data_IF_620076974737
#
_entry.id   IF_620076974737
#
_cell.length_a   1.000
_cell.length_b   1.000
_cell.length_c   1.000
_cell.angle_alpha   90.00
_cell.angle_beta   90.00
_cell.angle_gamma   90.00
#
_symmetry.space_group_name_H-M   'P 1'
#
loop_
_entity.id
_entity.type
_entity.pdbx_description
1 polymer ?
#
# COMPACT_ATOMS: atom_id res chain seq x y z
N UNK A 1 57.65 -46.48 1.23
CA UNK A 1 56.65 -45.68 2.19
C UNK A 1 57.09 -44.31 2.51
N UNK A 2 56.83 -42.98 2.65
CA UNK A 2 54.93 -42.98 2.38
C UNK A 2 54.22 -41.78 1.54
N UNK A 3 53.12 -42.72 1.34
CA UNK A 3 52.00 -41.23 0.41
C UNK A 3 52.17 -40.28 1.24
N UNK A 4 52.18 -39.00 0.54
CA UNK A 4 51.95 -37.83 0.94
C UNK A 4 50.45 -37.67 0.58
N UNK A 5 49.46 -38.33 1.40
CA UNK A 5 47.96 -37.55 1.21
C UNK A 5 48.34 -35.81 2.36
N UNK A 6 48.59 -35.29 1.46
CA UNK A 6 48.56 -33.81 1.79
C UNK A 6 46.50 -34.10 2.38
N UNK A 7 45.81 -34.26 3.35
CA UNK A 7 44.66 -33.88 3.23
C UNK A 7 44.12 -32.42 2.82
N UNK A 8 43.23 -32.58 1.68
CA UNK A 8 42.67 -31.91 1.61
C UNK A 8 41.74 -31.48 2.99
N UNK A 9 41.83 -30.51 3.78
CA UNK A 9 40.97 -29.79 4.64
C UNK A 9 39.85 -29.52 4.54
N UNK A 10 38.47 -30.57 4.41
CA UNK A 10 37.43 -30.47 4.37
C UNK A 10 36.87 -28.88 5.19
N UNK A 11 37.62 -28.07 5.21
CA UNK A 11 37.41 -26.71 5.57
C UNK A 11 35.87 -26.14 5.31
N UNK A 12 34.70 -26.29 6.18
CA UNK A 12 33.69 -25.77 6.42
C UNK A 12 33.50 -24.60 5.86
N UNK A 13 32.97 -24.42 5.10
CA UNK A 13 33.02 -22.87 4.66
C UNK A 13 31.76 -22.27 4.74
N UNK A 14 31.93 -21.72 6.09
CA UNK A 14 31.21 -20.62 6.91
C UNK A 14 30.48 -19.46 5.97
N UNK A 15 31.33 -19.15 5.34
CA UNK A 15 30.90 -17.99 4.54
C UNK A 15 29.49 -18.32 3.73
N UNK A 16 29.58 -19.68 2.67
CA UNK A 16 29.06 -20.26 1.57
C UNK A 16 27.43 -20.16 2.39
N UNK A 17 27.65 -21.52 3.37
CA UNK A 17 26.37 -21.29 3.91
C UNK A 17 25.45 -20.33 5.14
N UNK A 18 26.13 -19.06 5.31
CA UNK A 18 25.71 -17.61 5.46
C UNK A 18 25.02 -16.96 4.60
N UNK A 19 25.75 -17.14 3.11
CA UNK A 19 25.20 -16.63 2.06
C UNK A 19 23.99 -17.38 1.87
N UNK A 20 24.02 -18.66 1.99
CA UNK A 20 22.73 -19.98 2.27
C UNK A 20 21.71 -19.01 2.27
N UNK A 21 21.89 -19.63 3.55
CA UNK A 21 21.14 -19.19 4.71
C UNK A 21 20.06 -17.58 4.46
N UNK A 22 21.31 -16.44 3.89
CA UNK A 22 20.25 -15.28 4.11
C UNK A 22 19.33 -15.48 2.52
N UNK A 23 19.65 -15.86 1.49
CA UNK A 23 19.49 -16.43 0.40
C UNK A 23 17.85 -17.24 0.50
N UNK A 24 17.72 -17.74 1.45
CA UNK A 24 16.89 -18.75 1.59
C UNK A 24 15.83 -18.34 2.40
N UNK A 25 16.34 -17.07 3.59
CA UNK A 25 15.62 -16.43 4.30
C UNK A 25 14.57 -15.29 3.50
N UNK A 26 15.62 -14.53 2.39
CA UNK A 26 15.07 -13.87 1.70
C UNK A 26 13.92 -13.95 0.93
N UNK A 27 14.05 -15.07 0.24
CA UNK A 27 12.64 -16.10 -0.69
C UNK A 27 11.83 -16.40 0.26
N UNK A 28 11.94 -17.09 1.45
CA UNK A 28 11.30 -17.07 2.26
C UNK A 28 9.89 -15.60 2.79
N UNK A 29 11.13 -14.64 2.97
CA UNK A 29 10.47 -13.77 3.45
C UNK A 29 9.53 -12.53 2.15
N UNK A 30 9.93 -12.91 1.13
CA UNK A 30 9.33 -12.42 -0.19
C UNK A 30 8.33 -12.93 -0.42
N UNK A 31 8.56 -14.29 -0.02
CA UNK A 31 7.11 -15.32 -0.17
C UNK A 31 5.88 -15.17 0.41
N UNK A 32 6.78 -14.81 1.67
CA UNK A 32 5.64 -14.33 3.13
C UNK A 32 4.28 -13.25 2.36
N UNK A 33 5.31 -12.18 2.24
CA UNK A 33 4.81 -10.98 1.51
C UNK A 33 4.36 -10.95 0.40
N UNK A 34 4.44 -11.95 -0.22
CA UNK A 34 3.36 -11.90 -1.78
C UNK A 34 1.91 -12.75 -1.31
N UNK A 35 2.07 -13.60 -0.33
CA UNK A 35 0.97 -14.04 0.43
C UNK A 35 0.11 -13.53 0.89
N UNK A 36 0.42 -12.75 1.83
CA UNK A 36 -0.27 -11.34 2.54
C UNK A 36 -0.64 -10.71 1.40
N UNK A 37 -0.19 -10.23 0.38
CA UNK A 37 -0.65 -9.28 -0.26
C UNK A 37 -1.83 -9.73 -1.53
N UNK A 38 -1.88 -11.03 -1.64
CA UNK A 38 -2.39 -11.92 -2.08
C UNK A 38 -3.81 -12.01 -1.59
N UNK A 39 -3.66 -12.53 -0.10
CA UNK A 39 -5.00 -12.45 0.30
C UNK A 39 -5.42 -11.52 0.60
N UNK A 40 -5.06 -9.93 0.93
CA UNK A 40 -5.41 -8.72 1.31
C UNK A 40 -6.15 -8.15 0.21
N UNK A 41 -5.62 -8.21 -0.88
CA UNK A 41 -6.22 -7.94 -2.09
C UNK A 41 -7.47 -9.24 -3.02
N UNK A 42 -7.51 -10.10 -2.43
CA UNK A 42 -8.60 -11.24 -2.49
C UNK A 42 -9.58 -10.60 -1.91
N UNK A 43 -9.57 -10.03 -0.56
CA UNK A 43 -10.57 -9.50 0.31
C UNK A 43 -11.20 -8.37 0.18
N UNK A 44 -10.23 -7.37 -0.51
CA UNK A 44 -10.34 -6.22 -0.62
C UNK A 44 -11.37 -6.19 -2.35
N UNK A 45 -10.99 -6.93 -3.13
CA UNK A 45 -12.04 -7.56 -4.28
C UNK A 45 -13.04 -7.85 -3.93
N UNK A 46 -13.31 -9.05 -3.36
CA UNK A 46 -14.56 -9.80 -2.64
C UNK A 46 -15.68 -8.53 -1.80
N UNK A 47 -14.34 -7.25 -1.50
CA UNK A 47 -15.47 -6.94 -0.50
C UNK A 47 -16.64 -5.28 -1.62
N UNK A 48 -15.18 -4.99 -2.66
CA UNK A 48 -15.72 -4.02 -3.86
C UNK A 48 -17.03 -4.76 -4.36
N UNK A 49 -16.67 -5.81 -5.26
CA UNK A 49 -17.89 -6.53 -5.92
C UNK A 49 -18.96 -6.75 -4.88
N UNK A 50 -18.81 -6.74 -3.75
CA UNK A 50 -20.55 -7.21 -3.13
C UNK A 50 -21.26 -5.66 -3.23
N UNK A 51 -20.36 -4.80 -3.00
CA UNK A 51 -20.99 -3.47 -2.92
C UNK A 51 -21.98 -2.89 -4.36
N UNK A 52 -23.50 -2.65 -3.85
CA UNK A 52 -24.18 -1.68 -4.87
C UNK A 52 -23.43 -0.35 -5.04
N UNK A 53 -22.43 -0.09 -5.78
CA UNK A 53 -21.97 1.22 -5.77
C UNK A 53 -22.64 2.41 -6.25
N UNK A 54 -23.87 1.97 -7.27
CA UNK A 54 -24.70 2.54 -8.21
C UNK A 54 -25.78 2.94 -6.84
N UNK A 55 -26.27 2.45 -5.91
CA UNK A 55 -27.45 2.53 -5.60
C UNK A 55 -26.59 2.69 -3.70
N UNK A 56 -24.99 3.08 -3.81
CA UNK A 56 -24.78 3.29 -2.37
C UNK A 56 -25.34 4.14 -1.52
N UNK A 57 -25.86 4.38 -0.30
CA UNK A 57 -26.59 5.44 1.08
C UNK A 57 -25.72 5.99 0.99
N UNK A 58 -25.70 7.22 1.38
CA UNK A 58 -24.72 8.88 1.29
C UNK A 58 -23.72 8.84 2.37
N UNK A 59 -22.75 9.09 2.18
CA UNK A 59 -21.50 8.40 3.03
C UNK A 59 -21.84 8.67 5.02
N UNK A 60 -21.87 7.93 5.97
CA UNK A 60 -22.02 8.58 6.68
C UNK A 60 -20.74 7.88 8.31
N UNK A 61 -19.52 7.00 7.57
CA UNK A 61 -18.93 6.45 8.03
C UNK A 61 -17.30 6.41 6.69
N UNK A 62 -16.49 6.25 7.36
CA UNK A 62 -15.44 5.47 6.20
C UNK A 62 -15.92 3.95 6.23
N UNK A 63 -15.69 3.30 5.59
CA UNK A 63 -15.84 1.92 4.78
C UNK A 63 -15.10 0.81 5.87
N UNK A 64 -15.45 -0.38 6.18
CA UNK A 64 -15.13 -1.47 6.60
C UNK A 64 -13.76 -2.30 5.70
N UNK A 65 -13.89 -1.73 4.55
CA UNK A 65 -12.51 -2.12 3.98
C UNK A 65 -11.25 -1.12 4.31
N UNK A 66 -11.36 -0.04 4.84
CA UNK A 66 -10.31 0.35 5.17
C UNK A 66 -9.66 -0.06 6.51
N UNK A 67 -10.68 -0.34 7.24
CA UNK A 67 -10.11 -1.12 8.78
C UNK A 67 -9.55 -2.35 8.59
N UNK A 68 -10.42 -3.16 7.29
CA UNK A 68 -9.57 -4.37 6.85
C UNK A 68 -8.43 -4.19 6.42
N UNK A 69 -8.44 -3.10 5.84
CA UNK A 69 -6.24 -2.97 4.93
C UNK A 69 -5.68 -2.37 6.12
N UNK A 70 -6.18 -1.42 7.29
CA UNK A 70 -5.37 -1.44 8.57
C UNK A 70 -5.02 -2.50 9.13
N UNK A 71 -6.14 -3.21 9.80
CA UNK A 71 -6.21 -4.13 10.34
C UNK A 71 -5.40 -5.57 10.13
N UNK A 72 -5.02 -5.62 8.77
CA UNK A 72 -4.14 -6.66 8.12
C UNK A 72 -2.64 -6.10 7.79
N UNK A 73 -2.33 -5.39 7.75
CA UNK A 73 -1.12 -4.70 7.57
C UNK A 73 -0.66 -4.37 8.69
N UNK A 74 -1.11 -4.29 9.96
CA UNK A 74 -0.97 -3.40 11.83
C UNK A 74 -0.72 -5.29 12.25
N UNK A 75 -1.43 -6.32 11.88
CA UNK A 75 -1.59 -7.74 12.20
C UNK A 75 0.09 -8.31 11.31
N UNK A 76 0.03 -7.87 9.99
CA UNK A 76 1.39 -8.52 9.61
C UNK A 76 2.40 -7.48 10.14
N UNK A 77 2.24 -6.21 10.29
CA UNK A 77 3.59 -5.45 11.16
C UNK A 77 3.92 -5.98 12.29
N UNK A 78 3.18 -6.44 13.66
CA UNK A 78 3.23 -7.52 14.16
C UNK A 78 3.86 -8.43 14.34
N UNK A 79 3.82 -9.44 13.30
CA UNK A 79 4.36 -10.88 13.01
C UNK A 79 5.94 -10.60 12.25
N UNK A 80 6.30 -9.37 11.63
CA UNK A 80 7.01 -9.21 10.70
C UNK A 80 7.82 -8.24 11.70
N UNK A 81 7.96 -7.16 12.44
CA UNK A 81 8.42 -7.21 13.87
C UNK A 81 9.03 -8.14 15.03
N UNK A 82 8.37 -8.93 14.82
CA UNK A 82 9.27 -10.45 15.66
C UNK A 82 10.49 -10.54 14.97
N UNK A 83 10.49 -10.69 13.47
CA UNK A 83 11.72 -11.19 13.04
C UNK A 83 12.81 -10.27 12.63
N UNK A 84 12.58 -9.01 12.84
CA UNK A 84 12.93 -7.53 12.46
C UNK A 84 13.21 -6.93 14.14
N UNK A 85 14.37 -7.48 15.07
CA UNK A 85 14.19 -7.11 16.19
C UNK A 85 14.69 -5.86 16.44
N UNK A 86 15.51 -5.13 15.06
CA UNK A 86 16.45 -4.11 15.57
C UNK A 86 15.04 -2.68 15.09
N UNK A 87 13.77 -3.08 14.42
CA UNK A 87 13.04 -1.73 13.32
C UNK A 87 11.94 -1.41 14.49
N UNK A 88 11.77 -0.70 15.24
CA UNK A 88 10.76 -0.14 15.99
C UNK A 88 9.58 -0.38 14.73
N UNK A 89 8.20 -0.79 15.30
CA UNK A 89 7.24 -0.75 14.69
C UNK A 89 6.77 0.52 14.79
N UNK A 90 6.67 1.19 13.57
CA UNK A 90 5.57 2.57 13.85
C UNK A 90 4.32 2.08 13.47
N UNK A 91 3.66 3.30 14.27
CA UNK A 91 2.22 3.64 15.10
C UNK A 91 1.52 3.67 13.47
N UNK A 92 0.40 2.30 13.46
CA UNK A 92 -0.61 1.97 12.48
C UNK A 92 -1.43 3.44 12.33
N UNK A 93 -1.35 4.25 12.90
CA UNK A 93 -2.80 5.26 13.27
C UNK A 93 -1.76 6.76 13.54
N UNK A 94 -2.10 7.84 12.45
CA UNK A 94 -1.31 8.91 12.67
C UNK A 94 -1.90 9.81 13.78
N UNK A 95 -0.49 10.30 14.31
CA UNK A 95 -0.96 10.89 15.30
C UNK A 95 -1.03 12.79 14.85
N UNK A 96 -2.00 13.68 15.27
CA UNK A 96 -2.39 14.94 14.93
C UNK A 96 -3.74 14.97 14.46
N UNK A 97 -4.19 16.21 14.16
CA UNK A 97 -5.81 16.42 13.14
C UNK A 97 -5.37 15.94 11.35
N UNK A 98 -6.50 15.66 11.11
CA UNK A 98 -6.24 15.29 9.39
C UNK A 98 -6.11 16.50 9.22
N UNK A 99 -5.14 16.12 8.03
CA UNK A 99 -4.11 16.85 7.06
C UNK A 99 -5.20 18.43 6.20
N UNK A 100 -4.44 19.15 6.52
CA UNK A 100 -5.68 20.04 5.69
C UNK A 100 -5.42 19.94 3.68
N UNK A 101 -6.45 20.02 3.08
CA UNK A 101 -6.15 19.84 1.56
C UNK A 101 -5.31 20.47 1.00
N UNK A 102 -3.61 21.19 1.25
CA UNK A 102 -3.21 22.31 0.71
C UNK A 102 -2.24 21.09 -0.30
N UNK A 103 -2.02 19.79 0.03
CA UNK A 103 -1.76 18.78 -0.06
C UNK A 103 -1.95 18.09 -1.47
N UNK A 104 -3.42 17.80 -0.97
CA UNK A 104 -3.67 16.60 -1.73
C UNK A 104 -5.01 17.22 -3.10
N UNK A 105 -4.90 18.65 -2.93
CA UNK A 105 -5.42 19.35 -4.56
C UNK A 105 -4.48 19.95 -5.60
N UNK A 106 -3.46 19.82 -4.95
CA UNK A 106 -2.53 20.65 -6.16
C UNK A 106 -2.16 19.51 -6.55
N UNK A 107 -1.68 18.41 -7.13
CA UNK A 107 -1.57 17.37 -7.89
C UNK A 107 -2.76 17.25 -8.49
N UNK A 108 -3.94 17.16 -8.73
CA UNK A 108 -5.47 17.05 -9.54
C UNK A 108 -5.53 18.20 -10.16
N UNK A 109 -5.17 19.05 -10.09
CA UNK A 109 -5.48 20.88 -10.73
C UNK A 109 -3.86 20.88 -11.65
N UNK A 110 -2.86 20.22 -11.16
CA UNK A 110 -1.79 20.45 -12.06
C UNK A 110 -1.75 19.66 -13.82
N UNK A 111 -2.15 18.62 -13.20
CA UNK A 111 -2.88 17.26 -14.35
C UNK A 111 -3.78 18.00 -15.39
N UNK A 112 -4.64 18.58 -15.17
CA UNK A 112 -5.51 19.17 -15.71
C UNK A 112 -4.70 20.08 -17.05
N UNK A 113 -3.81 20.45 -16.79
CA UNK A 113 -3.26 21.72 -17.34
C UNK A 113 -2.05 21.53 -18.19
N UNK A 114 -1.83 19.99 -18.00
CA UNK A 114 -1.07 19.20 -19.06
C UNK A 114 -0.54 18.54 -19.66
N UNK A 115 -2.05 18.31 -20.36
CA UNK A 115 -2.86 17.58 -21.51
C UNK A 115 -1.99 17.86 -22.92
N UNK A 116 -1.58 19.02 -22.93
CA UNK A 116 -0.50 19.07 -24.43
C UNK A 116 0.66 18.92 -25.23
N UNK A 117 1.63 18.49 -23.43
CA UNK A 117 3.05 17.86 -23.94
C UNK A 117 3.45 16.82 -23.22
N UNK A 118 2.73 16.10 -22.29
CA UNK A 118 3.14 15.03 -21.76
C UNK A 118 3.26 13.87 -22.13
N UNK A 119 2.67 13.34 -23.35
CA UNK A 119 2.52 12.13 -23.67
C UNK A 119 3.93 11.62 -24.08
N UNK A 120 4.55 12.26 -24.84
CA UNK A 120 6.04 11.82 -25.04
C UNK A 120 6.86 11.43 -23.57
N UNK A 121 7.23 12.38 -22.51
CA UNK A 121 7.80 11.72 -21.51
C UNK A 121 6.81 10.98 -20.61
N UNK A 122 5.62 10.75 -20.57
CA UNK A 122 5.14 9.37 -20.11
C UNK A 122 5.34 8.06 -20.52
N UNK A 123 5.22 8.52 -21.88
CA UNK A 123 5.64 7.29 -22.80
C UNK A 123 7.54 6.61 -22.59
N UNK A 124 8.52 7.75 -22.39
CA UNK A 124 9.73 7.22 -22.06
C UNK A 124 9.49 7.02 -20.28
N UNK A 125 8.53 7.57 -19.64
CA UNK A 125 8.78 7.05 -18.19
C UNK A 125 8.17 5.34 -17.77
N UNK A 126 7.07 5.26 -19.09
CA UNK A 126 6.67 4.04 -18.90
C UNK A 126 7.33 3.13 -19.30
N UNK A 127 8.49 3.04 -20.18
CA UNK A 127 9.46 2.04 -21.02
C UNK A 127 10.48 2.27 -20.10
N UNK A 128 11.11 2.59 -18.96
CA UNK A 128 11.52 3.08 -18.02
C UNK A 128 11.94 2.42 -16.94
N UNK A 129 10.25 2.57 -16.82
CA UNK A 129 9.75 1.34 -15.00
C UNK A 129 9.68 -0.28 -15.48
N UNK A 130 11.06 -0.39 -15.42
CA UNK A 130 11.13 -1.67 -15.02
C UNK A 130 10.42 -1.76 -13.71
N UNK A 131 8.73 -2.42 -13.78
CA UNK A 131 8.22 -3.04 -12.87
C UNK A 131 9.45 -3.71 -11.61
N UNK A 132 9.49 -2.85 -10.77
CA UNK A 132 10.54 -3.93 -9.67
C UNK A 132 9.46 -3.92 -8.61
N UNK A 133 9.03 -5.57 -9.22
CA UNK A 133 8.21 -6.23 -7.75
C UNK A 133 9.50 -6.73 -6.74
N UNK A 134 10.35 -6.52 -6.70
CA UNK A 134 10.94 -6.25 -5.66
C UNK A 134 10.77 -5.67 -4.31
N UNK A 135 11.10 -6.89 -3.04
CA UNK A 135 10.78 -6.14 -1.71
C UNK A 135 12.13 -5.10 -1.68
N UNK A 136 11.78 -3.59 -1.41
CA UNK A 136 12.70 -2.91 -1.64
C UNK A 136 13.55 -2.84 -0.19
N UNK A 137 15.06 -3.11 -0.22
CA UNK A 137 15.88 -3.77 0.35
C UNK A 137 16.36 -2.40 0.68
N UNK A 138 16.83 -2.29 1.81
CA UNK A 138 17.21 -1.37 2.50
C UNK A 138 19.10 -0.74 1.19
N UNK A 139 19.11 0.46 1.34
CA UNK A 139 20.39 0.73 0.25
C UNK A 139 21.42 0.52 0.94
N UNK A 140 21.76 0.23 2.33
CA UNK A 140 23.03 -0.02 3.50
C UNK A 140 23.03 -0.79 3.55
N UNK A 141 22.36 -2.34 3.33
CA UNK A 141 22.76 -3.31 3.46
C UNK A 141 21.67 -5.01 2.67
N UNK A 142 21.03 -4.41 1.61
CA UNK A 142 20.34 -5.16 1.13
C UNK A 142 19.12 -6.18 1.58
N UNK A 143 18.94 -5.61 3.02
CA UNK A 143 18.22 -6.44 3.63
C UNK A 143 16.54 -5.74 3.88
N UNK A 144 15.64 -6.85 3.60
CA UNK A 144 14.46 -6.17 3.29
C UNK A 144 13.86 -5.58 5.01
N UNK A 145 13.29 -4.31 4.88
CA UNK A 145 13.23 -3.67 5.74
C UNK A 145 11.19 -3.67 6.23
N UNK A 146 10.74 -3.67 7.40
CA UNK A 146 9.02 -3.96 7.91
C UNK A 146 8.63 -3.32 6.84
N UNK A 147 9.35 -1.73 6.99
CA UNK A 147 8.32 -0.57 5.96
C UNK A 147 8.29 -0.96 4.66
N UNK A 148 9.56 -1.86 4.19
CA UNK A 148 9.26 -1.86 2.67
C UNK A 148 8.42 -2.97 2.33
N UNK A 149 8.58 -4.05 2.95
CA UNK A 149 7.37 -5.13 2.95
C UNK A 149 5.87 -4.90 3.05
N UNK A 150 5.84 -4.09 4.21
CA UNK A 150 4.10 -3.01 4.35
C UNK A 150 3.85 -2.59 3.07
N UNK A 151 4.59 -1.56 2.79
CA UNK A 151 5.13 -0.86 1.10
C UNK A 151 4.03 -1.78 0.25
N UNK A 152 5.08 -2.95 0.08
CA UNK A 152 4.86 -4.16 -1.02
C UNK A 152 3.05 -4.53 -0.60
N UNK A 153 2.78 -4.90 0.07
CA UNK A 153 1.46 -5.34 0.16
C UNK A 153 0.39 -4.20 -0.05
N UNK A 154 0.94 -3.08 0.08
CA UNK A 154 -0.08 -1.89 0.16
C UNK A 154 -0.46 -1.74 -1.29
N UNK A 155 1.05 -1.59 -2.37
CA UNK A 155 0.88 -1.19 -3.10
C UNK A 155 -0.01 -2.20 -3.84
N UNK A 156 0.13 -3.86 -3.88
CA UNK A 156 -0.51 -4.58 -4.99
C UNK A 156 -2.04 -4.76 -4.14
N UNK A 157 -2.31 -4.50 -3.10
CA UNK A 157 -3.61 -4.36 -2.55
C UNK A 157 -4.22 -3.27 -3.04
N UNK A 158 -3.89 -1.98 -3.13
CA UNK A 158 -4.16 -0.55 -3.95
C UNK A 158 -4.38 -0.35 -5.70
N UNK A 159 -3.17 -1.71 -5.97
CA UNK A 159 -3.57 -1.84 -7.80
C UNK A 159 -4.92 -2.55 -7.94
N UNK A 160 -5.26 -4.05 -6.94
CA UNK A 160 -6.43 -4.48 -7.13
C UNK A 160 -7.71 -3.80 -6.69
N UNK A 161 -7.71 -2.77 -5.77
CA UNK A 161 -8.83 -1.67 -5.81
C UNK A 161 -9.05 -1.23 -7.04
N UNK A 162 -7.87 -0.11 -7.28
CA UNK A 162 -8.05 0.38 -8.80
C UNK A 162 -8.63 -0.64 -9.46
N UNK A 163 -8.27 -1.33 -9.73
CA UNK A 163 -9.08 -2.61 -10.80
C UNK A 163 -10.43 -3.03 -10.97
N UNK A 164 -10.82 -2.49 -9.56
CA UNK A 164 -12.12 -3.11 -8.99
C UNK A 164 -12.69 -1.62 -9.44
N UNK A 165 -12.34 -0.96 -9.17
CA UNK A 165 -12.75 0.89 -9.24
C UNK A 165 -13.10 0.89 -10.82
N UNK A 166 -12.01 0.08 -11.90
CA UNK A 166 -12.21 0.21 -13.07
C UNK A 166 -13.02 -0.22 -13.49
N UNK A 167 -13.45 -1.56 -13.02
CA UNK A 167 -14.48 -2.42 -13.30
C UNK A 167 -15.54 -2.24 -13.11
N UNK A 168 -15.95 -0.92 -11.67
CA UNK A 168 -17.35 -1.06 -11.58
C UNK A 168 -17.86 0.53 -12.18
N UNK A 169 -18.86 0.85 -11.65
CA UNK A 169 -19.89 1.73 -12.08
C UNK A 169 -20.12 2.78 -11.02
N UNK A 170 -19.95 4.00 -10.86
CA UNK A 170 -20.75 4.45 -9.52
C UNK A 170 -21.74 5.44 -9.75
N UNK A 171 -22.63 5.43 -9.08
CA UNK A 171 -23.53 6.72 -8.70
C UNK A 171 -23.14 7.75 -7.88
N UNK A 172 -23.54 8.90 -7.42
CA UNK A 172 -22.93 9.91 -6.43
C UNK A 172 -22.78 9.51 -4.96
N UNK A 173 -23.54 8.66 -4.17
CA UNK A 173 -22.70 8.57 -3.23
C UNK A 173 -21.52 7.31 -2.93
N UNK A 174 -21.41 6.29 -3.90
CA UNK A 174 -20.88 5.32 -4.28
C UNK A 174 -19.45 6.24 -4.60
N UNK A 175 -19.27 7.44 -4.96
CA UNK A 175 -18.07 8.19 -5.56
C UNK A 175 -17.69 8.57 -4.36
N UNK A 176 -18.78 9.37 -3.68
CA UNK A 176 -18.21 10.25 -2.34
C UNK A 176 -17.46 9.71 -1.25
N UNK A 177 -18.32 8.04 -0.83
CA UNK A 177 -18.14 6.89 0.02
C UNK A 177 -16.30 6.87 -0.41
N UNK A 178 -16.17 6.35 -1.72
CA UNK A 178 -14.89 6.14 -2.50
C UNK A 178 -14.11 7.32 -1.87
N UNK A 179 -14.46 8.76 -2.03
CA UNK A 179 -13.26 9.90 -1.28
C UNK A 179 -12.90 10.11 -0.46
N UNK A 180 -14.14 9.34 0.50
CA UNK A 180 -14.01 9.12 2.08
C UNK A 180 -12.92 8.08 2.51
N UNK A 181 -13.26 6.97 2.12
CA UNK A 181 -12.05 5.71 1.82
C UNK A 181 -10.87 6.29 1.47
N UNK A 182 -10.70 6.42 0.59
CA UNK A 182 -9.26 7.02 -0.27
C UNK A 182 -8.74 8.15 0.36
N UNK A 183 -9.51 9.05 1.21
CA UNK A 183 -8.98 10.17 2.27
C UNK A 183 -8.45 9.54 3.33
N UNK A 184 -9.08 8.66 4.40
CA UNK A 184 -8.38 7.55 5.16
C UNK A 184 -7.65 6.86 4.66
N UNK A 185 -7.68 6.48 3.91
CA UNK A 185 -6.20 5.36 3.62
C UNK A 185 -5.13 6.57 3.04
N UNK A 186 -5.58 7.65 2.64
CA UNK A 186 -4.04 8.46 2.37
C UNK A 186 -3.55 8.46 4.03
N UNK A 187 -4.33 9.03 5.06
CA UNK A 187 -3.99 9.51 6.05
C UNK A 187 -3.10 8.13 6.71
N UNK A 188 -3.94 7.18 7.00
CA UNK A 188 -2.84 5.61 7.45
C UNK A 188 -2.17 5.01 6.75
N UNK A 189 -1.73 4.78 5.55
CA UNK A 189 -0.83 4.34 4.94
C UNK A 189 0.68 5.11 5.12
N UNK A 190 0.63 6.06 4.73
CA UNK A 190 1.84 6.71 5.13
C UNK A 190 2.13 7.14 6.04
N UNK A 191 2.05 6.38 7.51
CA UNK A 191 2.44 6.03 8.57
C UNK A 191 3.82 5.26 8.76
N UNK A 192 3.34 4.01 8.13
CA UNK A 192 4.15 2.90 7.81
C UNK A 192 4.75 2.48 6.47
N UNK A 193 4.73 3.08 5.08
CA UNK A 193 5.21 2.94 4.17
C UNK A 193 6.28 3.71 4.11
N UNK A 194 7.84 3.16 3.29
CA UNK A 194 8.67 3.95 2.74
C UNK A 194 8.59 4.54 1.51
N UNK A 195 7.16 4.39 0.48
CA UNK A 195 7.63 4.95 -0.84
C UNK A 195 6.13 5.50 -1.10
N UNK A 196 5.80 6.74 -0.32
CA UNK A 196 4.61 7.60 -0.05
C UNK A 196 4.49 8.12 -1.36
N UNK A 197 5.17 8.68 -2.26
CA UNK A 197 5.19 8.79 -3.88
C UNK A 197 4.22 7.87 -4.13
N UNK A 198 4.57 6.76 -4.55
CA UNK A 198 4.27 5.47 -5.39
C UNK A 198 2.71 5.20 -4.58
N UNK A 199 2.36 5.43 -3.23
CA UNK A 199 1.38 4.69 -2.09
C UNK A 199 0.02 6.08 -3.19
N UNK A 200 0.78 7.40 -2.90
CA UNK A 200 -0.09 8.46 -3.10
C UNK A 200 -0.47 8.54 -4.50
N UNK A 201 0.33 8.20 -5.64
CA UNK A 201 0.09 7.82 -7.39
C UNK A 201 -1.45 6.88 -7.59
N UNK A 202 -0.73 5.99 -6.71
CA UNK A 202 -2.10 5.06 -6.39
C UNK A 202 -3.12 5.27 -6.10
N UNK A 203 -3.50 5.59 -5.37
CA UNK A 203 -4.26 6.36 -4.17
C UNK A 203 -5.51 7.69 -5.17
N UNK A 204 -4.31 8.51 -5.98
CA UNK A 204 -4.94 9.09 -7.11
C UNK A 204 -5.53 8.70 -8.06
N UNK A 205 -5.09 7.25 -8.51
CA UNK A 205 -5.57 7.09 -9.69
C UNK A 205 -7.08 6.15 -9.67
N UNK A 206 -6.76 5.47 -8.08
CA UNK A 206 -8.23 5.34 -7.55
C UNK A 206 -9.68 6.23 -7.60
N UNK A 207 -9.18 7.11 -7.07
CA UNK A 207 -9.94 8.50 -7.40
C UNK A 207 -10.35 8.50 -8.43
N UNK A 208 -9.28 8.92 -9.56
CA UNK A 208 -9.73 9.44 -11.17
C UNK A 208 -10.51 8.56 -11.54
N UNK A 209 -10.00 7.47 -11.77
CA UNK A 209 -10.80 5.90 -12.42
C UNK A 209 -12.34 5.60 -11.52
N UNK A 210 -12.49 6.45 -10.39
CA UNK A 210 -13.54 6.81 -9.64
C UNK A 210 -14.68 7.80 -10.46
N UNK A 211 -14.33 8.80 -10.75
CA UNK A 211 -14.77 9.70 -10.82
C UNK A 211 -14.80 9.53 -12.51
N UNK A 212 -14.25 9.04 -13.48
CA UNK A 212 -14.11 8.77 -14.99
C UNK A 212 -15.64 7.28 -14.94
N UNK A 213 -15.86 6.63 -13.90
CA UNK A 213 -16.26 5.48 -13.89
C UNK A 213 -18.02 6.32 -13.16
N UNK A 214 -17.78 7.66 -12.34
CA UNK A 214 -19.61 7.48 -12.00
C UNK A 214 -20.28 7.98 -12.85
N UNK A 215 -21.37 8.53 -12.81
CA UNK A 215 -22.39 8.70 -13.31
C UNK A 215 -22.79 10.23 -13.35
N UNK A 216 -22.84 10.81 -11.79
CA UNK A 216 -22.80 11.93 -11.34
C UNK A 216 -22.24 12.35 -10.44
N UNK A 217 -20.73 12.92 -10.77
CA UNK A 217 -19.76 13.19 -10.01
C UNK A 217 -19.66 14.65 -8.82
N UNK A 218 -20.54 14.34 -8.07
CA UNK A 218 -20.04 15.17 -6.66
C UNK A 218 -19.72 15.43 -5.59
N UNK A 219 -18.61 16.02 -5.28
CA UNK A 219 -17.92 15.52 -4.55
C UNK A 219 -18.41 16.26 -3.22
N UNK A 220 -18.09 15.76 -1.94
CA UNK A 220 -18.00 15.84 -0.35
C UNK A 220 -17.40 17.12 -0.18
N UNK A 221 -18.24 17.96 0.41
CA UNK A 221 -17.48 19.66 1.34
C UNK A 221 -16.13 18.67 2.12
N UNK A 222 -15.59 19.19 1.56
CA UNK A 222 -14.16 18.88 2.95
C UNK A 222 -14.04 18.37 4.13
N UNK A 223 -15.01 19.30 5.10
CA UNK A 223 -15.23 19.56 6.27
C UNK A 223 -16.03 17.96 6.77
N UNK A 224 -16.79 17.65 5.90
CA UNK A 224 -17.73 16.33 6.11
C UNK A 224 -16.11 14.77 6.11
N UNK A 225 -15.61 15.10 4.97
CA UNK A 225 -14.42 14.11 5.08
C UNK A 225 -13.92 14.19 5.98
N UNK A 226 -13.48 15.12 6.58
CA UNK A 226 -12.55 15.39 7.66
C UNK A 226 -13.13 15.22 9.20
N UNK A 227 -14.37 15.35 9.05
CA UNK A 227 -15.32 14.79 10.28
C UNK A 227 -15.31 12.95 10.30
N UNK A 228 -15.23 12.80 8.97
CA UNK A 228 -15.40 11.30 8.96
C UNK A 228 -14.39 10.64 9.35
N UNK A 229 -12.98 10.70 9.09
CA UNK A 229 -11.87 10.61 8.98
C UNK A 229 -11.56 10.44 10.46
N UNK A 230 -11.77 12.34 10.49
CA UNK A 230 -11.38 11.48 12.48
C UNK A 230 -12.31 10.81 13.43
N UNK A 231 -13.44 11.03 13.29
CA UNK A 231 -14.17 9.71 13.81
C UNK A 231 -13.65 8.53 13.68
N UNK A 232 -13.51 7.64 12.39
CA UNK A 232 -13.00 6.48 12.36
C UNK A 232 -11.42 6.66 13.16
N UNK A 233 -10.74 7.44 12.68
CA UNK A 233 -9.76 7.31 13.57
C UNK A 233 -9.50 7.33 14.76
N UNK A 234 -10.15 8.04 16.02
CA UNK A 234 -10.69 7.50 17.36
C UNK A 234 -10.86 6.08 17.47
N UNK A 235 -11.91 5.33 16.43
CA UNK A 235 -11.90 3.91 16.68
C UNK A 235 -11.26 3.18 16.40
N UNK A 236 -9.72 3.33 15.40
CA UNK A 236 -9.04 2.94 14.85
C UNK A 236 -8.37 2.87 15.88
N UNK A 237 -7.88 3.81 16.82
CA UNK A 237 -7.14 4.12 17.85
C UNK A 237 -7.34 3.37 19.11
N UNK A 238 -8.36 3.20 19.75
CA UNK A 238 -9.37 1.62 20.09
C UNK A 238 -9.21 0.02 19.99
N UNK A 239 -9.33 -0.04 18.50
CA UNK A 239 -9.34 -1.31 18.04
C UNK A 239 -8.11 -2.01 17.82
N UNK A 240 -7.12 -0.93 17.79
CA UNK A 240 -5.55 -1.58 17.54
C UNK A 240 -4.60 -1.16 19.19
N UNK A 241 -5.31 -1.04 20.11
CA UNK A 241 -4.31 -0.83 20.70
C UNK A 241 -4.49 -2.29 21.63
#
# INVERSE_FOLDING_TARGET
APHGLGGAALGFDHSAMVREMAHARDSLLQRFVEMQAQQLSARVSARVQRTDWLLCPTPRAVTELVQLVVSDLHQMQLLAAQLHSNEPAKPMVPMGPFPALSSLMQLVQQRSRQQGSSITKDLQRMFARKVDLGMTSSAADGQPTLSGMLTHVAKLTLKTLLEEVRATTFGRAGFQQTQVDVSMLRWVLLTVVNDEESVLALLDEVFISCQERCLDVMPLEQAVIEALCESERQRLLVSLS
#
